data_IF_039814294355
#
_entry.id   IF_039814294355
#
_cell.length_a   1.000
_cell.length_b   1.000
_cell.length_c   1.000
_cell.angle_alpha   90.00
_cell.angle_beta   90.00
_cell.angle_gamma   90.00
#
_symmetry.space_group_name_H-M   'P 1'
#
loop_
_entity.id
_entity.type
_entity.pdbx_description
1 polymer ?
#
# COMPACT_ATOMS: atom_id res chain seq x y z
N UNK A 1 3.63 29.70 10.54
CA UNK A 1 3.61 28.47 11.88
C UNK A 1 2.09 27.93 11.81
N UNK A 2 1.12 28.52 11.46
CA UNK A 2 -0.23 28.06 11.56
C UNK A 2 -0.45 26.67 10.17
N UNK A 3 -0.16 27.68 9.23
CA UNK A 3 0.10 27.10 8.02
C UNK A 3 0.48 25.33 7.46
N UNK A 4 2.11 25.33 8.37
CA UNK A 4 2.75 24.22 8.37
C UNK A 4 2.13 23.52 9.16
N UNK A 5 1.62 23.77 10.39
CA UNK A 5 0.71 22.91 11.33
C UNK A 5 0.06 22.43 10.49
N UNK A 6 -1.06 23.06 10.12
CA UNK A 6 -2.07 22.41 8.82
C UNK A 6 -1.71 21.10 8.27
N UNK A 7 -0.75 21.94 7.04
CA UNK A 7 0.08 20.91 6.35
C UNK A 7 0.33 19.48 7.04
N UNK A 8 1.54 19.28 8.14
CA UNK A 8 1.63 18.39 9.08
C UNK A 8 0.70 17.59 9.25
N UNK A 9 -0.75 18.15 9.62
CA UNK A 9 -1.46 17.34 10.04
C UNK A 9 -2.55 16.58 8.87
N UNK A 10 -2.44 17.57 7.69
CA UNK A 10 -2.87 16.43 6.32
C UNK A 10 -1.74 15.71 5.86
N UNK A 11 -0.62 15.56 5.48
CA UNK A 11 -0.06 14.68 5.44
C UNK A 11 0.45 13.55 6.63
N UNK A 12 -0.10 13.71 8.25
CA UNK A 12 0.26 12.66 8.76
C UNK A 12 -1.25 11.51 8.23
N UNK A 13 -2.48 12.17 8.19
CA UNK A 13 -4.06 11.75 7.70
C UNK A 13 -3.47 11.02 6.46
N UNK A 14 -3.12 11.66 5.38
CA UNK A 14 -2.46 10.96 4.28
C UNK A 14 -1.78 9.66 4.45
N UNK A 15 -0.47 9.99 5.20
CA UNK A 15 0.16 8.73 5.74
C UNK A 15 -0.82 7.24 6.49
N UNK A 16 -1.94 7.83 7.27
CA UNK A 16 -3.00 6.48 7.82
C UNK A 16 -3.84 6.09 6.52
N UNK A 17 -3.95 7.30 5.45
CA UNK A 17 -4.70 6.55 4.56
C UNK A 17 -4.15 5.26 3.83
N UNK A 18 -3.21 5.80 3.47
CA UNK A 18 -2.17 5.00 2.56
C UNK A 18 -2.06 3.44 3.46
N UNK A 19 -1.51 3.32 4.78
CA UNK A 19 -1.71 1.91 5.19
C UNK A 19 -2.90 1.46 5.34
N UNK A 20 -3.96 2.32 5.58
CA UNK A 20 -5.70 1.47 5.12
C UNK A 20 -5.22 0.80 3.74
N UNK A 21 -5.29 1.58 3.17
CA UNK A 21 -5.34 0.95 1.52
C UNK A 21 -4.46 -0.06 1.18
N UNK A 22 -3.18 -0.21 1.76
CA UNK A 22 -2.21 -1.56 1.78
C UNK A 22 -2.75 -2.33 2.20
N UNK A 23 -3.30 -2.78 3.76
CA UNK A 23 -4.21 -3.89 4.02
C UNK A 23 -5.17 -4.03 3.27
N UNK A 24 -6.01 -3.16 2.96
CA UNK A 24 -7.04 -3.80 2.42
C UNK A 24 -7.06 -4.47 1.02
N UNK A 25 -5.70 -3.48 0.32
CA UNK A 25 -5.54 -4.18 -1.03
C UNK A 25 -4.96 -5.46 -0.59
N UNK A 26 -4.03 -5.70 -0.07
CA UNK A 26 -3.28 -7.17 0.73
C UNK A 26 -4.52 -8.35 1.37
N UNK A 27 -5.44 -8.18 1.52
CA UNK A 27 -6.60 -8.90 1.97
C UNK A 27 -7.10 -9.11 1.08
N UNK A 28 -7.52 -8.25 -0.34
CA UNK A 28 -8.53 -8.19 -1.15
C UNK A 28 -7.54 -9.31 -1.95
N UNK A 29 -5.61 -9.38 -2.17
CA UNK A 29 -5.57 -10.31 -3.06
C UNK A 29 -5.49 -11.31 -2.59
N UNK A 30 -5.69 -11.73 -0.94
CA UNK A 30 -6.02 -13.08 -0.81
C UNK A 30 -6.96 -13.53 -0.91
N UNK A 31 -8.05 -13.02 -0.69
CA UNK A 31 -9.73 -13.19 -0.70
C UNK A 31 -9.76 -13.38 -2.29
N UNK A 32 -9.27 -13.03 -3.46
CA UNK A 32 -9.29 -13.40 -4.09
C UNK A 32 -8.49 -14.57 -4.85
N UNK A 33 -7.35 -14.82 -4.37
CA UNK A 33 -6.39 -15.83 -4.45
C UNK A 33 -7.10 -17.13 -3.70
N UNK A 34 -7.63 -16.72 -2.73
CA UNK A 34 -8.60 -18.18 -2.39
C UNK A 34 -9.98 -18.39 -3.03
N UNK A 35 -10.73 -17.56 -3.40
CA UNK A 35 -11.93 -18.23 -3.68
C UNK A 35 -11.90 -18.09 -5.27
N UNK A 36 -10.98 -18.40 -6.00
CA UNK A 36 -10.43 -18.75 -7.50
C UNK A 36 -10.49 -19.90 -7.20
N UNK A 37 -11.00 -20.74 -8.03
CA UNK A 37 -10.98 -22.26 -8.62
C UNK A 37 -10.48 -22.58 -10.38
N UNK A 38 -10.40 -21.94 -10.50
CA UNK A 38 -9.48 -22.19 -12.30
C UNK A 38 -7.55 -21.97 -11.96
N UNK A 39 -7.36 -21.44 -10.57
CA UNK A 39 -5.87 -21.48 -10.37
C UNK A 39 -5.53 -22.94 -9.50
N UNK A 40 -6.20 -24.12 -9.44
CA UNK A 40 -6.05 -25.33 -8.76
C UNK A 40 -4.91 -25.64 -8.92
N UNK A 41 -3.73 -25.60 -9.59
CA UNK A 41 -2.41 -26.22 -9.77
C UNK A 41 -1.02 -25.41 -9.19
N UNK A 42 -1.67 -23.87 -9.25
CA UNK A 42 -0.91 -22.80 -8.65
C UNK A 42 -1.52 -22.35 -7.24
N UNK A 43 -2.38 -21.98 -7.13
CA UNK A 43 -3.62 -21.27 -6.21
C UNK A 43 -2.37 -21.71 -4.23
N UNK A 44 -1.99 -22.76 -4.31
CA UNK A 44 -1.54 -22.69 -2.45
C UNK A 44 -0.14 -21.86 -3.10
N UNK A 45 0.61 -21.40 -4.34
CA UNK A 45 1.80 -20.98 -4.29
C UNK A 45 1.58 -19.31 -4.48
N UNK A 46 0.44 -19.26 -4.55
CA UNK A 46 0.10 -17.82 -4.49
C UNK A 46 -0.20 -16.97 -3.35
N UNK A 47 -0.54 -18.30 -2.82
CA UNK A 47 -1.48 -17.86 -1.39
C UNK A 47 -0.18 -18.00 -0.44
N UNK A 48 0.85 -18.10 -0.41
CA UNK A 48 2.27 -18.64 0.00
C UNK A 48 2.74 -17.41 -0.24
N UNK A 49 2.91 -16.69 -1.66
CA UNK A 49 3.68 -15.74 -1.87
C UNK A 49 2.52 -14.35 -1.48
N UNK A 50 1.48 -14.59 -1.08
CA UNK A 50 1.08 -13.09 -1.03
C UNK A 50 0.85 -13.36 0.90
N UNK A 51 1.54 -14.35 1.36
CA UNK A 51 1.44 -14.39 2.45
C UNK A 51 2.96 -13.92 3.32
N UNK A 52 3.64 -14.32 2.58
CA UNK A 52 5.15 -14.22 3.04
C UNK A 52 6.23 -13.07 2.37
N UNK A 53 5.25 -13.02 1.11
CA UNK A 53 6.45 -11.29 0.50
C UNK A 53 5.46 -10.68 0.53
N UNK A 54 4.38 -10.15 1.49
CA UNK A 54 3.74 -9.08 1.48
C UNK A 54 4.76 -7.78 1.43
N UNK A 55 4.31 -6.90 0.66
CA UNK A 55 3.15 -6.41 0.18
C UNK A 55 3.67 -7.08 -1.57
N UNK A 56 4.97 -7.59 -1.78
CA UNK A 56 5.35 -7.59 -3.70
C UNK A 56 4.41 -8.69 -3.97
N UNK A 57 4.11 -9.30 -3.48
CA UNK A 57 3.37 -10.48 -3.81
C UNK A 57 1.76 -10.43 -4.14
N UNK A 58 1.12 -9.08 -3.58
CA UNK A 58 -0.35 -8.81 -3.91
C UNK A 58 0.04 -8.18 -4.97
N UNK A 59 1.06 -7.50 -5.87
CA UNK A 59 1.31 -6.50 -6.66
C UNK A 59 2.06 -7.12 -7.90
N UNK A 60 2.40 -8.34 -7.86
CA UNK A 60 2.82 -9.01 -8.42
C UNK A 60 1.39 -9.62 -9.23
N UNK A 61 0.29 -10.70 -8.15
CA UNK A 61 -0.79 -11.05 -7.95
C UNK A 61 -1.47 -10.43 -9.01
N UNK A 62 -1.71 -9.08 -8.65
CA UNK A 62 -2.61 -8.14 -9.45
C UNK A 62 -2.84 -7.57 -11.03
N UNK A 63 -1.01 -7.84 -11.27
CA UNK A 63 -0.88 -7.43 -12.59
C UNK A 63 -0.74 -9.10 -13.47
N UNK A 64 -0.40 -9.99 -12.58
CA UNK A 64 -0.22 -11.09 -13.44
C UNK A 64 -2.20 -12.05 -13.54
N UNK A 65 -2.77 -11.63 -13.33
CA UNK A 65 -4.17 -11.74 -12.97
C UNK A 65 -4.73 -11.11 -13.70
N UNK A 66 -4.17 -9.73 -14.36
CA UNK A 66 -4.73 -9.33 -15.56
C UNK A 66 -6.17 -7.57 -14.92
N UNK A 67 -5.71 -7.93 -13.71
CA UNK A 67 -5.96 -6.43 -12.88
C UNK A 67 -5.55 -5.43 -12.17
N UNK A 68 -4.74 -5.15 -13.44
CA UNK A 68 -4.05 -3.91 -13.86
C UNK A 68 -4.18 -2.57 -12.98
N UNK A 69 -5.16 -2.46 -12.64
CA UNK A 69 -6.25 -1.42 -12.26
C UNK A 69 -5.84 -1.72 -10.80
N UNK A 70 -6.51 -2.93 -9.99
CA UNK A 70 -5.93 -2.84 -8.49
C UNK A 70 -4.15 -2.68 -8.50
N UNK A 71 -3.89 -3.42 -9.32
CA UNK A 71 -1.84 -3.19 -9.29
C UNK A 71 -1.59 -1.65 -9.51
N UNK A 72 -1.97 -0.85 -10.26
CA UNK A 72 -1.73 0.24 -10.58
C UNK A 72 -1.93 0.92 -9.31
N UNK A 73 -3.30 0.78 -8.13
CA UNK A 73 -3.68 1.49 -7.16
C UNK A 73 -2.87 0.99 -5.77
N UNK A 74 -2.17 0.15 -5.78
CA UNK A 74 -1.81 -0.71 -4.85
C UNK A 74 -0.52 -0.41 -4.67
N UNK A 75 0.17 -0.43 -6.15
CA UNK A 75 1.79 0.29 -6.13
C UNK A 75 1.97 1.75 -6.31
N UNK A 76 1.15 2.82 -6.40
CA UNK A 76 0.46 3.87 -6.51
C UNK A 76 0.54 3.86 -4.62
N UNK A 77 -0.08 3.36 -4.04
CA UNK A 77 -0.22 3.30 -2.27
C UNK A 77 1.29 2.83 -1.76
N UNK A 78 1.92 2.14 -2.38
CA UNK A 78 2.94 1.58 -1.34
C UNK A 78 4.23 2.39 -1.84
N UNK A 79 4.18 3.38 -2.99
CA UNK A 79 5.08 4.36 -3.72
C UNK A 79 4.34 5.59 -2.48
N UNK A 80 3.29 6.42 -2.59
CA UNK A 80 3.13 7.13 -1.95
C UNK A 80 3.39 7.38 -0.38
N UNK A 81 3.52 6.25 0.22
CA UNK A 81 4.03 6.15 1.50
C UNK A 81 5.15 6.78 2.26
N UNK A 82 6.13 5.75 1.41
CA UNK A 82 7.54 6.62 2.15
C UNK A 82 7.56 8.24 1.44
N UNK A 83 6.98 8.56 0.19
CA UNK A 83 6.95 9.72 -0.13
C UNK A 83 6.63 10.92 1.27
N UNK A 84 5.07 10.22 1.37
CA UNK A 84 4.86 10.76 2.32
C UNK A 84 5.65 11.17 3.96
N UNK A 85 5.81 10.06 4.22
CA UNK A 85 6.24 10.08 5.70
C UNK A 85 7.64 10.89 5.25
N UNK A 86 8.42 10.83 4.48
CA UNK A 86 9.71 12.08 4.37
C UNK A 86 9.70 13.10 4.39
N UNK A 87 8.36 13.50 3.38
CA UNK A 87 8.25 14.92 3.75
C UNK A 87 7.91 15.37 4.88
N UNK A 88 6.45 14.56 5.50
CA UNK A 88 6.51 14.68 6.82
C UNK A 88 7.68 14.83 8.05
N UNK A 89 8.26 14.19 7.98
CA UNK A 89 9.90 13.85 8.79
C UNK A 89 10.89 15.05 8.76
N UNK A 90 10.78 15.71 6.95
CA UNK A 90 11.36 16.93 6.60
C UNK A 90 10.75 18.14 7.39
N UNK A 91 8.99 17.98 7.60
CA UNK A 91 8.63 18.98 7.93
C UNK A 91 8.47 19.21 9.31
N UNK A 92 8.29 17.73 10.06
CA UNK A 92 8.06 18.45 11.57
C UNK A 92 9.56 18.98 11.98
N UNK A 93 10.60 18.27 11.59
CA UNK A 93 12.12 18.43 11.95
C UNK A 93 12.79 19.99 11.64
N UNK A 94 11.68 20.62 10.64
CA UNK A 94 11.77 22.14 10.36
C UNK A 94 10.66 22.96 11.09
N UNK A 95 9.32 22.44 11.77
CA UNK A 95 9.22 22.73 12.51
C UNK A 95 9.89 22.84 13.90
N UNK A 96 10.58 22.09 14.91
CA UNK A 96 11.31 22.00 15.54
C UNK A 96 12.59 22.69 15.86
N UNK A 97 13.49 23.40 14.61
CA UNK A 97 14.02 24.30 15.02
C UNK A 97 13.91 25.59 14.63
N UNK A 98 12.26 26.08 14.82
CA UNK A 98 11.88 27.53 14.57
C UNK A 98 11.50 27.77 16.13
#
# INVERSE_FOLDING_TARGET
>A
MVLIQILNVLLGALGVIAVFVNIVMWFISLIQAISRDDLKNHKALWILLIIFVAPIGSIVYFFMEKRKKYGWIYLSAIIAFPVILTVYAIMSYVVTLQ
#
